data_IF_199575767913
#
_entry.id   IF_199575767913
#
_cell.length_a   1.000
_cell.length_b   1.000
_cell.length_c   1.000
_cell.angle_alpha   90.00
_cell.angle_beta   90.00
_cell.angle_gamma   90.00
#
_symmetry.space_group_name_H-M   'P 1'
#
loop_
_entity.id
_entity.type
_entity.pdbx_description
1 polymer ?
#
# COMPACT_ATOMS: atom_id res chain seq x y z
N UNK A 1 -57.57 -22.96 20.17
CA UNK A 1 -56.30 -24.68 19.57
C UNK A 1 -56.54 -24.50 18.61
N UNK A 2 -55.17 -24.33 17.78
CA UNK A 2 -53.90 -24.61 18.29
C UNK A 2 -53.42 -24.06 17.08
N UNK A 3 -52.37 -22.96 16.94
CA UNK A 3 -51.05 -22.92 16.64
C UNK A 3 -50.91 -23.31 15.09
N UNK A 4 -49.80 -22.34 13.82
CA UNK A 4 -49.06 -21.71 14.01
C UNK A 4 -48.01 -22.55 14.05
N UNK A 5 -47.02 -22.60 13.10
CA UNK A 5 -45.88 -22.90 12.86
C UNK A 5 -44.93 -23.39 11.24
N UNK A 6 -44.55 -22.05 10.62
CA UNK A 6 -43.44 -21.86 10.61
C UNK A 6 -42.10 -22.93 10.24
N UNK A 7 -42.03 -23.32 9.33
CA UNK A 7 -41.31 -24.73 8.89
C UNK A 7 -40.10 -23.82 8.63
N UNK A 8 -39.20 -23.73 9.40
CA UNK A 8 -37.52 -23.30 9.09
C UNK A 8 -37.01 -24.08 8.06
N UNK A 9 -36.49 -23.07 7.00
CA UNK A 9 -35.28 -23.70 6.51
C UNK A 9 -33.98 -23.87 6.91
N UNK A 10 -33.57 -24.49 7.83
CA UNK A 10 -32.52 -24.52 8.65
C UNK A 10 -31.22 -25.24 7.57
N UNK A 11 -31.04 -23.93 6.12
CA UNK A 11 -29.80 -24.47 5.48
C UNK A 11 -28.69 -24.00 6.42
N UNK A 12 -28.10 -24.79 7.69
CA UNK A 12 -27.13 -24.90 7.92
C UNK A 12 -26.08 -25.15 7.21
N UNK A 13 -25.39 -24.07 5.95
CA UNK A 13 -24.29 -24.04 5.16
C UNK A 13 -22.83 -23.86 5.19
N UNK A 14 -22.57 -25.59 5.80
CA UNK A 14 -21.06 -25.83 6.72
C UNK A 14 -19.81 -24.73 6.00
N UNK A 15 -19.93 -24.04 7.53
CA UNK A 15 -18.65 -23.08 7.62
C UNK A 15 -17.32 -23.33 6.92
N UNK A 16 -17.18 -24.58 6.97
CA UNK A 16 -16.09 -25.22 7.37
C UNK A 16 -14.75 -25.78 5.70
N UNK A 17 -15.83 -24.26 4.29
CA UNK A 17 -14.90 -24.48 2.85
C UNK A 17 -14.73 -23.06 2.78
N UNK A 18 -14.98 -22.31 3.28
CA UNK A 18 -14.44 -20.48 3.14
C UNK A 18 -13.47 -20.65 3.50
N UNK A 19 -12.39 -21.15 4.57
CA UNK A 19 -11.00 -20.93 4.12
C UNK A 19 -10.09 -21.32 2.80
N UNK A 20 -10.88 -22.38 1.47
CA UNK A 20 -10.09 -22.53 0.59
C UNK A 20 -10.17 -21.52 -0.67
N UNK A 21 -11.38 -21.29 -0.63
CA UNK A 21 -11.04 -20.38 -1.72
C UNK A 21 -10.37 -18.73 -1.39
N UNK A 22 -10.18 -18.37 -0.59
CA UNK A 22 -9.30 -17.49 -0.31
C UNK A 22 -7.70 -17.67 -0.84
N UNK A 23 -7.49 -18.33 -1.41
CA UNK A 23 -6.17 -18.84 -1.76
C UNK A 23 -6.12 -18.60 -3.43
N UNK A 24 -7.03 -18.34 -4.13
CA UNK A 24 -7.17 -18.22 -5.63
C UNK A 24 -7.00 -16.76 -6.25
N UNK A 25 -6.78 -15.35 -5.62
CA UNK A 25 -6.54 -14.32 -6.43
C UNK A 25 -5.51 -13.78 -5.75
N UNK A 26 -4.69 -13.49 -6.55
CA UNK A 26 -3.43 -12.60 -6.39
C UNK A 26 -3.76 -11.00 -5.31
N UNK A 27 -2.82 -10.73 -4.43
CA UNK A 27 -2.63 -9.76 -3.57
C UNK A 27 -1.53 -8.51 -4.41
N UNK A 28 -2.31 -7.70 -5.12
CA UNK A 28 -1.40 -6.48 -5.42
C UNK A 28 -0.17 -5.85 -4.39
N UNK A 29 0.55 -5.98 -4.25
CA UNK A 29 1.84 -5.18 -3.45
C UNK A 29 2.17 -3.91 -3.95
N UNK A 30 1.87 -3.04 -3.19
CA UNK A 30 2.03 -1.36 -4.17
C UNK A 30 3.35 -0.54 -3.30
N UNK A 31 3.99 0.20 -3.95
CA UNK A 31 4.53 1.14 -3.32
C UNK A 31 4.35 2.34 -4.18
N UNK A 32 4.05 3.78 -3.38
CA UNK A 32 4.77 4.59 -4.00
C UNK A 32 5.91 5.38 -3.81
N UNK A 33 6.50 5.85 -5.15
CA UNK A 33 7.68 6.41 -4.94
C UNK A 33 7.60 7.82 -5.66
N UNK A 34 8.31 8.63 -5.11
CA UNK A 34 8.70 10.21 -4.98
C UNK A 34 9.58 10.45 -6.31
N UNK A 35 9.32 10.43 -7.10
CA UNK A 35 10.17 10.42 -8.12
C UNK A 35 11.91 10.14 -8.17
N UNK A 36 12.12 9.04 -7.51
CA UNK A 36 13.48 8.61 -7.01
C UNK A 36 13.48 7.58 -8.53
N UNK A 37 14.40 7.70 -9.16
CA UNK A 37 15.11 7.31 -10.21
C UNK A 37 15.10 5.31 -9.86
N UNK A 38 16.27 5.44 -9.22
CA UNK A 38 16.45 4.08 -8.77
C UNK A 38 15.93 3.15 -7.52
N UNK A 39 14.70 4.24 -7.01
CA UNK A 39 13.97 3.63 -5.49
C UNK A 39 13.03 3.37 -6.62
N UNK A 40 12.80 3.50 -7.42
CA UNK A 40 11.19 3.20 -8.60
C UNK A 40 11.91 1.56 -9.44
N UNK A 41 13.38 2.08 -9.89
CA UNK A 41 13.60 0.53 -10.20
C UNK A 41 14.04 -0.35 -9.69
N UNK A 42 14.61 -0.40 -8.11
CA UNK A 42 14.64 -1.35 -7.41
C UNK A 42 13.22 -1.85 -6.86
N UNK A 43 12.39 -1.40 -6.92
CA UNK A 43 10.82 -1.35 -5.81
C UNK A 43 10.58 -2.39 -7.43
N UNK A 44 10.26 -1.80 -8.73
CA UNK A 44 9.62 -2.42 -9.71
C UNK A 44 10.19 -4.17 -10.27
N UNK A 45 12.09 -4.17 -9.92
CA UNK A 45 12.15 -5.65 -10.04
C UNK A 45 11.94 -6.38 -8.85
N UNK A 46 10.79 -5.80 -7.92
CA UNK A 46 10.73 -7.14 -7.13
C UNK A 46 8.99 -7.53 -7.77
N UNK A 47 8.42 -7.07 -8.98
CA UNK A 47 7.27 -7.63 -9.13
C UNK A 47 5.99 -6.72 -8.90
N UNK A 48 6.22 -5.74 -7.39
CA UNK A 48 4.95 -4.56 -7.20
C UNK A 48 4.54 -3.59 -7.75
N UNK A 49 4.03 -2.83 -7.92
CA UNK A 49 3.10 -2.04 -8.88
C UNK A 49 3.73 -0.98 -7.71
N UNK A 50 4.27 -0.22 -8.89
CA UNK A 50 4.83 1.62 -8.88
C UNK A 50 3.55 2.27 -8.58
N UNK A 51 3.30 2.97 -8.02
CA UNK A 51 2.26 4.75 -7.73
C UNK A 51 3.56 5.71 -7.23
N UNK A 52 2.60 6.56 -7.43
CA UNK A 52 2.59 7.91 -6.71
C UNK A 52 1.54 8.74 -6.32
N UNK A 53 2.24 9.39 -5.21
CA UNK A 53 0.55 10.68 -4.48
C UNK A 53 0.67 11.61 -5.74
N UNK A 54 0.03 11.75 -6.46
CA UNK A 54 -1.14 13.28 -7.60
C UNK A 54 0.25 14.12 -7.03
N UNK A 55 -0.07 14.86 -6.35
CA UNK A 55 1.36 16.23 -5.83
C UNK A 55 2.91 15.76 -5.87
N UNK A 56 3.23 14.38 -5.98
CA UNK A 56 4.98 14.11 -6.01
C UNK A 56 5.46 14.16 -7.61
N UNK A 57 6.53 14.07 -7.42
CA UNK A 57 7.35 14.47 -8.96
C UNK A 57 7.21 12.83 -9.21
N UNK A 58 6.22 13.00 -10.42
CA UNK A 58 6.50 11.29 -10.99
C UNK A 58 7.93 10.83 -11.16
N UNK A 59 7.93 8.97 -10.80
CA UNK A 59 8.84 8.43 -11.10
C UNK A 59 9.11 8.62 -12.88
N UNK A 60 10.60 8.10 -13.01
CA UNK A 60 10.57 8.09 -14.68
C UNK A 60 9.81 7.66 -15.64
N UNK A 61 9.86 7.81 -16.80
CA UNK A 61 8.87 7.70 -17.90
C UNK A 61 8.54 6.47 -18.31
N UNK A 62 9.41 5.67 -18.45
CA UNK A 62 9.71 3.96 -18.62
C UNK A 62 9.21 3.47 -17.22
N UNK A 63 9.01 3.40 -16.34
CA UNK A 63 8.22 3.02 -15.49
C UNK A 63 6.73 2.93 -15.39
N UNK A 64 5.81 2.37 -15.04
CA UNK A 64 4.43 2.35 -15.45
C UNK A 64 4.14 2.43 -14.13
N UNK A 65 2.84 3.39 -13.97
CA UNK A 65 2.26 4.14 -12.63
C UNK A 65 0.93 3.61 -12.27
N UNK A 66 0.77 2.41 -11.55
CA UNK A 66 -0.60 1.62 -11.72
C UNK A 66 -1.50 2.21 -10.64
N UNK A 67 -1.11 2.89 -9.66
CA UNK A 67 -1.39 3.52 -8.87
C UNK A 67 -1.11 5.09 -8.21
N UNK A 68 -2.43 5.61 -8.54
CA UNK A 68 -1.93 7.38 -7.62
C UNK A 68 -3.17 7.58 -6.89
N UNK A 69 -2.37 8.10 -5.69
CA UNK A 69 -2.84 8.25 -4.22
C UNK A 69 -3.58 9.70 -4.08
N UNK A 70 -4.35 9.85 -3.05
CA UNK A 70 -4.92 11.08 -2.78
C UNK A 70 -3.75 11.58 -2.31
N UNK A 71 -3.75 13.09 -2.13
CA UNK A 71 -2.42 14.22 -0.97
C UNK A 71 -3.28 14.57 -0.26
N UNK A 72 -4.05 13.74 0.23
CA UNK A 72 -5.10 13.98 2.06
C UNK A 72 -3.79 15.35 2.74
N UNK A 73 -2.60 15.09 2.80
CA UNK A 73 -2.08 16.09 3.27
C UNK A 73 -2.09 17.67 2.46
N UNK A 74 -2.95 17.43 1.79
CA UNK A 74 -2.65 18.94 0.78
C UNK A 74 -3.96 19.79 0.81
N UNK A 75 -5.16 18.75 1.88
CA UNK A 75 -6.11 19.46 2.48
C UNK A 75 -6.08 19.80 3.32
N UNK A 76 -5.95 21.48 3.55
CA UNK A 76 -6.11 22.24 5.23
C UNK A 76 -7.62 22.20 5.55
N UNK A 77 -8.43 22.66 4.59
CA UNK A 77 -9.55 22.93 4.42
C UNK A 77 -11.16 22.26 3.76
N UNK A 78 -12.31 22.38 3.96
CA UNK A 78 -13.24 21.70 2.90
C UNK A 78 -12.78 22.70 1.17
N UNK A 79 -12.91 23.94 1.81
CA UNK A 79 -12.25 24.63 0.75
C UNK A 79 -11.15 24.74 -0.28
N UNK A 80 -10.26 23.30 -0.21
CA UNK A 80 -9.05 23.32 -0.67
C UNK A 80 -9.23 22.08 -1.86
N UNK A 81 -10.41 20.90 -1.11
CA UNK A 81 -10.82 20.14 -1.85
C UNK A 81 -10.81 20.16 -3.64
N UNK A 82 -11.43 20.51 -3.89
CA UNK A 82 -11.92 20.65 -5.47
C UNK A 82 -11.03 21.01 -6.41
N UNK A 83 -9.69 21.70 -6.05
CA UNK A 83 -9.04 22.48 -6.22
C UNK A 83 -7.85 21.62 -6.46
N UNK A 84 -7.94 20.65 -5.51
CA UNK A 84 -7.09 19.28 -5.16
C UNK A 84 -7.24 18.33 -5.63
N UNK A 85 -8.66 18.16 -5.85
CA UNK A 85 -9.31 17.26 -7.01
C UNK A 85 -8.79 17.05 -8.37
N UNK A 86 -9.31 18.44 -8.35
CA UNK A 86 -8.53 18.73 -10.09
C UNK A 86 -7.71 18.22 -10.54
N UNK A 87 -6.40 18.65 -9.45
CA UNK A 87 -4.85 17.98 -10.04
C UNK A 87 -4.77 16.81 -9.87
N UNK A 88 -5.45 16.05 -9.11
CA UNK A 88 -5.12 14.70 -8.76
C UNK A 88 -5.60 13.94 -9.80
N UNK A 89 -6.92 14.58 -10.58
CA UNK A 89 -7.87 13.96 -11.50
C UNK A 89 -7.32 14.15 -12.42
N UNK A 90 -6.29 14.97 -13.14
CA UNK A 90 -5.56 15.51 -14.34
C UNK A 90 -4.33 14.13 -14.33
N UNK A 91 -4.16 13.84 -13.35
CA UNK A 91 -2.57 12.86 -12.72
C UNK A 91 -3.21 11.10 -13.22
N UNK A 92 -4.90 11.01 -12.70
CA UNK A 92 -4.85 9.65 -13.12
C UNK A 92 -5.34 9.90 -14.75
N UNK A 93 -6.16 10.72 -15.01
CA UNK A 93 -6.03 11.01 -16.97
C UNK A 93 -5.31 10.90 -17.28
N UNK A 94 -3.95 11.27 -16.95
CA UNK A 94 -2.61 11.08 -18.01
C UNK A 94 -1.95 9.75 -17.67
N UNK A 95 -1.98 9.14 -16.37
CA UNK A 95 -1.20 8.01 -16.20
C UNK A 95 -2.34 6.55 -16.44
N UNK A 96 -3.74 7.38 -16.61
CA UNK A 96 -4.65 6.16 -16.37
C UNK A 96 -3.69 4.58 -15.61
N UNK A 97 -4.03 4.66 -14.44
CA UNK A 97 -3.39 3.80 -13.24
C UNK A 97 -4.68 2.38 -13.25
N UNK A 98 -3.96 1.04 -12.79
CA UNK A 98 -5.04 0.19 -12.11
C UNK A 98 -5.93 0.77 -11.12
N UNK A 99 -5.16 1.34 -10.20
CA UNK A 99 -5.79 1.70 -9.18
C UNK A 99 -5.56 3.11 -8.91
N UNK A 100 -7.03 3.95 -8.31
CA UNK A 100 -6.61 5.64 -7.67
C UNK A 100 -7.72 5.72 -6.66
N UNK A 101 -7.06 6.39 -5.41
CA UNK A 101 -7.24 6.57 -4.42
C UNK A 101 -8.30 7.45 -4.37
N UNK A 102 -9.86 7.95 -4.10
CA UNK A 102 -10.91 8.76 -3.99
C UNK A 102 -10.76 10.03 -2.73
N UNK A 103 -10.82 10.95 -2.63
CA UNK A 103 -10.79 11.70 -1.47
C UNK A 103 -11.72 10.72 -0.49
N UNK A 104 -10.97 11.33 0.90
CA UNK A 104 -11.57 10.27 2.07
C UNK A 104 -12.72 10.55 2.50
N UNK A 105 -13.51 10.29 3.12
CA UNK A 105 -14.84 10.27 3.74
C UNK A 105 -15.08 10.68 4.76
N UNK A 106 -14.66 11.72 5.28
CA UNK A 106 -14.54 12.73 6.60
C UNK A 106 -15.03 13.81 6.78
N UNK A 107 -14.75 14.59 7.92
CA UNK A 107 -15.13 16.09 8.31
C UNK A 107 -14.93 17.02 7.17
N UNK A 108 -14.36 16.60 6.11
CA UNK A 108 -13.63 17.64 5.08
C UNK A 108 -14.34 17.26 4.02
N UNK A 109 -15.02 15.98 3.81
CA UNK A 109 -15.38 15.29 2.50
C UNK A 109 -16.44 14.32 2.63
N UNK A 110 -18.01 15.25 2.44
CA UNK A 110 -19.14 14.23 3.06
C UNK A 110 -19.26 13.19 1.54
N UNK A 111 -20.48 11.77 2.52
CA UNK A 111 -20.25 10.76 1.85
C UNK A 111 -20.42 10.88 -0.08
N UNK A 112 -21.72 12.03 -0.13
CA UNK A 112 -21.82 12.00 -1.56
C UNK A 112 -21.23 12.75 -2.23
N UNK A 113 -20.17 13.61 -1.81
CA UNK A 113 -19.15 14.50 -2.34
C UNK A 113 -17.69 13.48 -2.78
N UNK A 114 -17.96 12.60 -2.34
CA UNK A 114 -16.53 11.95 -2.12
C UNK A 114 -16.83 10.46 -2.98
N UNK A 115 -18.74 10.31 -2.80
CA UNK A 115 -18.80 9.37 -4.16
C UNK A 115 -19.15 10.16 -5.85
N UNK A 116 -19.18 11.34 -6.04
CA UNK A 116 -19.03 12.20 -6.94
C UNK A 116 -18.12 12.17 -7.22
N UNK A 117 -16.72 12.16 -6.47
CA UNK A 117 -15.41 12.17 -6.78
C UNK A 117 -14.87 10.40 -7.64
N UNK A 118 -15.30 9.62 -6.73
CA UNK A 118 -14.91 8.22 -7.17
C UNK A 118 -15.60 8.11 -8.51
N UNK A 119 -16.52 8.15 -8.70
CA UNK A 119 -17.18 7.97 -10.19
C UNK A 119 -16.32 8.84 -11.19
N UNK A 120 -16.00 10.23 -11.06
CA UNK A 120 -14.95 10.52 -12.08
C UNK A 120 -13.99 10.21 -11.93
N UNK A 121 -12.99 9.23 -10.64
CA UNK A 121 -12.38 8.59 -11.33
C UNK A 121 -11.99 7.52 -11.74
N UNK A 122 -13.40 6.77 -11.53
CA UNK A 122 -13.52 5.47 -12.13
C UNK A 122 -13.68 5.46 -13.95
N UNK A 123 -13.89 7.03 -14.58
CA UNK A 123 -13.58 6.58 -16.09
C UNK A 123 -12.21 6.27 -16.34
N UNK A 124 -11.25 6.78 -15.50
CA UNK A 124 -9.63 7.00 -16.15
C UNK A 124 -8.99 5.75 -15.36
N UNK A 125 -9.63 4.60 -14.61
CA UNK A 125 -8.77 3.79 -13.99
C UNK A 125 -9.53 2.78 -13.66
N UNK A 126 -8.84 1.43 -13.75
CA UNK A 126 -9.50 0.16 -13.45
C UNK A 126 -10.27 -0.37 -12.02
N UNK A 127 -9.95 0.33 -11.31
CA UNK A 127 -10.49 0.46 -9.82
C UNK A 127 -10.08 1.74 -8.62
N UNK A 128 -10.95 2.29 -8.63
CA UNK A 128 -11.19 3.19 -7.04
C UNK A 128 -11.13 3.01 -5.88
N UNK A 129 -10.84 3.68 -4.94
CA UNK A 129 -10.26 2.96 -3.74
C UNK A 129 -11.44 4.35 -3.11
N UNK A 130 -12.02 3.76 -1.78
CA UNK A 130 -12.33 4.82 -1.30
C UNK A 130 -12.70 4.18 0.23
N UNK A 131 -12.06 5.52 1.07
CA UNK A 131 -11.59 5.19 2.35
C UNK A 131 -12.84 5.65 2.97
N UNK A 132 -13.37 5.25 4.43
CA UNK A 132 -14.62 5.40 4.53
C UNK A 132 -14.31 5.71 6.27
N UNK A 133 -13.35 7.08 6.39
CA UNK A 133 -13.69 7.44 8.09
C UNK A 133 -14.51 7.69 8.91
N UNK A 134 -15.59 8.26 8.12
CA UNK A 134 -16.69 8.99 8.48
C UNK A 134 -18.44 7.59 8.63
N UNK A 135 -18.39 7.11 8.17
CA UNK A 135 -19.24 6.19 7.26
C UNK A 135 -19.06 4.29 7.94
N UNK A 136 -20.20 3.47 7.69
CA UNK A 136 -19.61 1.90 8.03
C UNK A 136 -19.14 1.72 6.80
N UNK A 137 -17.94 0.59 6.54
CA UNK A 137 -16.99 0.22 5.39
C UNK A 137 -18.34 -0.27 4.51
N UNK A 138 -19.10 -1.02 4.82
CA UNK A 138 -19.90 -1.71 4.20
C UNK A 138 -21.23 -0.58 3.47
N UNK A 139 -20.82 0.72 4.10
CA UNK A 139 -21.88 1.92 2.91
C UNK A 139 -21.04 2.43 2.05
N UNK A 140 -20.01 1.64 1.58
CA UNK A 140 -19.10 2.19 0.24
C UNK A 140 -19.78 1.17 -0.88
N UNK A 141 -20.18 2.18 -1.65
CA UNK A 141 -20.89 1.32 -3.01
C UNK A 141 -20.04 -0.12 -3.55
N UNK A 142 -20.34 -1.20 -3.93
CA UNK A 142 -19.79 -2.43 -4.40
C UNK A 142 -18.80 -2.22 -5.39
N UNK A 143 -19.26 -1.70 -6.09
CA UNK A 143 -18.10 -1.09 -7.60
C UNK A 143 -17.00 -0.49 -7.33
N UNK A 144 -16.49 0.14 -6.11
CA UNK A 144 -15.68 0.40 -5.45
C UNK A 144 -14.49 -0.08 -4.64
N UNK A 145 -13.80 -0.65 -4.24
CA UNK A 145 -12.71 -1.13 -3.30
C UNK A 145 -12.41 -0.33 -2.29
N UNK A 146 -13.05 -1.06 -0.74
CA UNK A 146 -13.07 0.05 0.05
C UNK A 146 -11.24 -0.22 0.83
N UNK A 147 -11.41 1.28 1.33
CA UNK A 147 -9.83 1.27 1.30
C UNK A 147 -9.59 1.52 3.16
N UNK A 148 -8.90 0.49 3.17
CA UNK A 148 -8.94 0.56 5.27
C UNK A 148 -7.44 1.26 5.95
N UNK A 149 -7.39 1.92 6.04
CA UNK A 149 -6.09 2.79 6.96
C UNK A 149 -5.30 1.51 8.10
N UNK A 150 -3.86 1.42 7.71
CA UNK A 150 -2.73 0.84 8.56
C UNK A 150 -2.13 0.93 9.23
N UNK A 151 -2.33 2.50 9.10
CA UNK A 151 -1.31 3.36 9.59
C UNK A 151 -1.58 4.13 10.71
N UNK A 152 -1.26 4.34 11.66
CA UNK A 152 -1.58 4.87 12.92
C UNK A 152 -1.29 6.48 12.70
N UNK A 153 0.19 7.04 11.87
CA UNK A 153 0.62 8.25 11.93
C UNK A 153 -0.56 9.22 11.24
N UNK A 154 -1.60 8.89 10.60
CA UNK A 154 -2.35 9.60 10.09
C UNK A 154 -3.53 9.64 10.46
N UNK A 155 -3.85 8.78 12.08
CA UNK A 155 -5.25 8.92 12.33
C UNK A 155 -5.48 7.04 12.61
N UNK A 156 -5.95 6.51 13.43
CA UNK A 156 -5.85 5.55 13.74
C UNK A 156 -7.15 4.82 12.55
N UNK A 157 -6.83 3.25 12.44
CA UNK A 157 -7.76 2.82 11.96
C UNK A 157 -9.18 3.54 12.53
N UNK A 158 -10.25 4.20 12.08
CA UNK A 158 -12.14 4.43 12.44
C UNK A 158 -12.26 3.48 12.61
N UNK A 159 -12.43 2.27 12.23
CA UNK A 159 -13.32 1.40 12.04
C UNK A 159 -12.39 0.02 12.68
N UNK A 160 -13.01 -0.62 13.66
CA UNK A 160 -12.15 -1.73 13.97
C UNK A 160 -12.15 -2.91 12.51
N UNK A 161 -10.97 -4.02 13.15
CA UNK A 161 -10.86 -4.26 11.55
C UNK A 161 -11.85 -5.84 11.15
N UNK A 162 -12.57 -5.85 12.09
CA UNK A 162 -13.31 -6.74 12.02
C UNK A 162 -14.89 -6.83 11.28
N UNK A 163 -15.02 -4.77 11.15
CA UNK A 163 -15.96 -4.41 10.26
C UNK A 163 -15.76 -4.34 8.32
N UNK A 164 -14.72 -4.56 8.22
CA UNK A 164 -13.97 -4.75 6.92
C UNK A 164 -14.54 -6.22 6.22
N UNK A 165 -14.53 -6.89 7.52
CA UNK A 165 -15.01 -8.62 6.68
C UNK A 165 -15.56 -9.27 5.70
N UNK A 166 -16.82 -8.15 5.64
CA UNK A 166 -18.23 -8.23 4.90
C UNK A 166 -17.90 -7.38 3.40
N UNK A 167 -17.13 -6.50 3.46
CA UNK A 167 -16.53 -5.90 2.16
C UNK A 167 -16.45 -6.83 1.07
N UNK A 168 -16.97 -6.47 0.10
CA UNK A 168 -16.60 -7.53 -0.99
C UNK A 168 -14.41 -7.13 -1.56
N UNK A 169 -14.08 -6.14 -1.58
CA UNK A 169 -12.78 -6.43 -1.71
C UNK A 169 -11.92 -5.23 -0.61
N UNK A 170 -10.56 -5.24 -0.27
CA UNK A 170 -10.26 -4.48 0.29
C UNK A 170 -8.74 -3.84 0.12
N UNK A 171 -8.59 -2.32 0.13
CA UNK A 171 -7.52 -1.96 0.11
C UNK A 171 -6.95 -1.64 1.46
N UNK A 172 -5.49 -2.33 1.72
CA UNK A 172 -4.92 -2.29 3.05
C UNK A 172 -3.97 -0.84 2.71
N UNK A 173 -4.30 0.03 3.47
CA UNK A 173 -4.15 1.76 3.37
C UNK A 173 -2.92 2.12 4.37
N UNK A 174 -1.08 2.04 3.61
CA UNK A 174 0.25 2.08 4.23
C UNK A 174 0.02 1.26 5.41
N UNK A 175 0.84 1.78 6.04
CA UNK A 175 1.17 0.92 7.33
C UNK A 175 2.75 0.21 7.34
N UNK A 176 3.04 -0.71 8.65
CA UNK A 176 4.06 -1.65 8.59
C UNK A 176 3.84 -3.09 7.66
N UNK A 177 4.16 -3.70 7.52
CA UNK A 177 3.79 -4.96 6.92
C UNK A 177 3.48 -5.86 7.68
N UNK A 178 4.25 -6.18 8.79
CA UNK A 178 3.35 -7.16 10.55
C UNK A 178 2.19 -6.53 10.65
N UNK A 179 1.40 -5.67 10.49
CA UNK A 179 0.92 -4.97 10.43
C UNK A 179 -0.98 -5.18 10.22
N UNK A 180 0.15 -4.94 8.37
CA UNK A 180 -1.09 -5.27 7.32
C UNK A 180 -1.15 -6.54 7.34
N UNK A 181 -0.74 -7.79 7.85
CA UNK A 181 -0.81 -9.20 7.86
C UNK A 181 -1.68 -9.53 9.22
N UNK A 182 -1.69 -9.14 10.05
CA UNK A 182 -2.74 -9.06 10.90
C UNK A 182 -3.73 -9.26 10.66
N UNK A 183 -4.38 -8.46 9.95
CA UNK A 183 -5.67 -8.33 8.96
C UNK A 183 -6.48 -9.76 8.37
N UNK A 184 -5.64 -10.51 8.44
CA UNK A 184 -6.13 -11.69 7.96
C UNK A 184 -6.61 -12.85 9.05
N UNK A 185 -6.19 -12.45 10.88
CA UNK A 185 -7.12 -12.75 11.90
C UNK A 185 -8.30 -12.42 11.94
N UNK A 186 -8.44 -11.50 11.09
CA UNK A 186 -10.38 -10.73 11.15
C UNK A 186 -10.60 -11.11 9.92
N UNK A 187 -10.20 -12.18 9.00
CA UNK A 187 -10.70 -12.48 8.04
C UNK A 187 -11.51 -11.30 6.86
N UNK A 188 -10.53 -10.55 6.63
CA UNK A 188 -10.37 -8.73 6.00
C UNK A 188 -9.93 -9.57 4.30
N UNK A 189 -10.97 -9.35 3.50
CA UNK A 189 -10.88 -9.67 2.23
C UNK A 189 -10.22 -8.69 1.19
N UNK A 190 -8.62 -8.83 2.15
CA UNK A 190 -7.52 -7.91 0.95
C UNK A 190 -7.01 -8.56 -0.52
N UNK A 191 -7.31 -7.14 -0.67
CA UNK A 191 -6.86 -7.67 -2.42
C UNK A 191 -5.96 -7.14 -3.36
N UNK A 192 -5.36 -5.73 -2.33
CA UNK A 192 -4.48 -5.04 -2.70
C UNK A 192 -3.76 -4.22 -1.06
N UNK A 193 -2.35 -4.01 -1.11
CA UNK A 193 -1.75 -3.17 0.10
C UNK A 193 -0.78 -2.48 -0.90
N UNK A 194 -0.58 -1.17 -0.12
CA UNK A 194 0.46 -0.16 0.11
C UNK A 194 1.22 0.08 1.38
N UNK A 195 2.42 -0.45 0.83
CA UNK A 195 3.59 0.37 1.99
C UNK A 195 4.90 1.05 1.32
N UNK A 196 5.49 2.25 1.47
CA UNK A 196 6.79 2.66 1.72
C UNK A 196 7.51 2.26 2.81
N UNK A 197 7.49 1.20 3.68
CA UNK A 197 8.29 0.97 5.04
C UNK A 197 9.17 0.49 4.41
N UNK A 198 9.35 -0.70 3.12
CA UNK A 198 10.79 -1.17 3.12
C UNK A 198 11.93 -0.40 1.98
N UNK A 199 11.16 1.00 1.61
CA UNK A 199 11.77 1.89 1.71
C UNK A 199 12.40 2.78 2.48
N UNK A 200 11.79 2.88 3.53
CA UNK A 200 12.36 3.47 5.10
C UNK A 200 13.74 2.82 5.56
N UNK A 201 13.11 1.40 5.60
CA UNK A 201 13.95 0.59 6.30
C UNK A 201 15.40 -0.44 5.95
N UNK A 202 15.79 0.13 4.30
CA UNK A 202 16.53 -0.16 3.80
C UNK A 202 17.76 0.84 3.76
N UNK A 203 17.40 2.10 4.19
CA UNK A 203 18.39 3.09 4.74
C UNK A 203 19.07 3.15 5.55
N UNK A 204 18.64 1.64 6.59
CA UNK A 204 19.25 0.87 7.65
C UNK A 204 19.46 -0.46 7.18
N UNK A 205 20.00 -0.80 5.50
CA UNK A 205 20.45 -2.00 5.62
C UNK A 205 19.40 -3.22 5.60
N UNK A 206 17.99 -2.84 6.21
CA UNK A 206 17.18 -4.00 7.22
C UNK A 206 16.35 -4.25 5.59
N UNK A 207 16.02 -5.74 5.53
CA UNK A 207 15.05 -6.47 4.88
C UNK A 207 13.87 -7.32 5.34
N UNK A 208 13.13 -6.99 4.97
CA UNK A 208 12.11 -8.20 5.65
C UNK A 208 12.08 -9.86 5.60
N UNK A 209 11.91 -9.83 6.73
CA UNK A 209 12.01 -11.35 6.85
C UNK A 209 10.64 -12.40 6.96
N UNK A 210 10.32 -13.00 5.90
CA UNK A 210 9.28 -13.93 5.77
C UNK A 210 8.91 -14.56 7.50
N UNK A 211 10.09 -15.57 7.51
CA UNK A 211 9.98 -16.73 8.98
C UNK A 211 9.63 -15.46 9.86
N UNK A 212 10.59 -14.46 10.17
CA UNK A 212 10.13 -13.66 11.72
C UNK A 212 9.17 -12.86 11.59
N UNK A 213 8.31 -12.22 10.43
CA UNK A 213 7.23 -11.22 10.28
C UNK A 213 7.87 -10.28 10.67
N UNK A 214 9.35 -9.57 10.78
CA UNK A 214 9.95 -8.24 11.15
C UNK A 214 10.82 -8.07 10.10
N UNK A 215 11.61 -6.94 9.83
CA UNK A 215 12.88 -6.39 9.25
C UNK A 215 13.73 -6.65 10.49
N UNK A 216 15.26 -7.48 9.49
CA UNK A 216 16.29 -7.82 9.80
C UNK A 216 17.32 -6.98 8.82
N UNK A 217 18.24 -6.94 9.86
CA UNK A 217 20.09 -6.36 9.00
C UNK A 217 20.23 -7.61 8.18
N UNK A 218 20.32 -7.12 6.66
CA UNK A 218 20.97 -8.25 5.59
C UNK A 218 22.05 -7.70 4.67
N UNK A 219 23.09 -7.87 4.31
CA UNK A 219 24.32 -7.19 3.51
C UNK A 219 23.49 -7.66 2.14
N UNK A 220 23.01 -6.34 1.80
CA UNK A 220 22.49 -6.00 0.49
C UNK A 220 22.39 -5.26 -0.20
N UNK A 221 22.94 -3.84 0.60
CA UNK A 221 22.83 -2.58 0.74
C UNK A 221 21.84 -1.77 0.25
N UNK A 222 21.35 -0.36 0.11
CA UNK A 222 19.96 -0.07 -0.05
C UNK A 222 19.26 -0.46 -1.00
N UNK A 223 19.39 -0.85 -2.22
CA UNK A 223 18.22 -0.90 -3.39
C UNK A 223 18.26 -2.68 -3.28
N UNK A 224 19.33 -3.35 -2.96
CA UNK A 224 19.04 -4.62 -2.75
C UNK A 224 17.81 -4.88 -1.67
N UNK A 225 18.14 -4.14 -0.18
CA UNK A 225 17.61 -4.72 0.19
C UNK A 225 15.80 -3.92 0.20
N UNK A 226 15.57 -2.67 -0.96
CA UNK A 226 14.12 -2.49 -1.07
C UNK A 226 13.92 -3.61 -1.83
N UNK A 227 14.35 -4.13 -2.76
CA UNK A 227 13.89 -5.21 -3.83
C UNK A 227 13.28 -6.57 -3.04
N UNK A 228 14.59 -6.77 -1.93
CA UNK A 228 14.18 -8.20 -1.33
C UNK A 228 13.10 -8.18 -0.45
N UNK A 229 12.80 -6.81 0.29
CA UNK A 229 11.62 -7.13 0.94
C UNK A 229 10.56 -7.26 0.50
N UNK A 230 10.30 -6.06 -0.74
CA UNK A 230 9.14 -5.93 -1.15
C UNK A 230 9.15 -7.46 -1.99
N UNK A 231 9.64 -8.60 -2.56
CA UNK A 231 9.96 -9.67 -3.01
C UNK A 231 9.78 -10.61 -1.88
N UNK A 232 10.18 -10.24 -0.63
CA UNK A 232 9.41 -11.35 0.17
C UNK A 232 8.29 -10.96 0.94
N UNK A 233 7.32 -9.75 1.03
CA UNK A 233 6.28 -9.50 1.02
C UNK A 233 5.33 -9.64 0.17
N UNK A 234 5.51 -9.57 -0.92
CA UNK A 234 4.91 -10.15 -2.00
C UNK A 234 4.42 -12.07 -1.98
N UNK A 235 5.71 -12.55 -1.33
CA UNK A 235 5.58 -14.24 -1.33
C UNK A 235 4.62 -14.42 -0.37
N UNK A 236 4.93 -13.49 0.78
CA UNK A 236 4.02 -13.78 1.86
C UNK A 236 2.38 -13.56 1.97
N UNK A 237 1.90 -12.27 0.95
CA UNK A 237 0.63 -12.29 0.38
C UNK A 237 -0.04 -13.47 -0.34
N UNK A 238 0.96 -13.87 -1.30
CA UNK A 238 0.55 -14.94 -2.45
C UNK A 238 1.40 -16.47 -2.52
N UNK A 239 1.74 -16.69 -1.45
CA UNK A 239 2.13 -18.08 -1.25
C UNK A 239 2.94 -18.33 -1.90
N UNK A 240 3.65 -17.72 -3.38
CA UNK A 240 4.33 -17.73 -4.18
C UNK A 240 5.59 -17.51 -4.57
N UNK A 241 6.62 -17.90 -4.83
CA UNK A 241 8.10 -17.24 -5.31
C UNK A 241 8.23 -17.04 -6.90
N UNK A 242 7.71 -16.01 -6.64
CA UNK A 242 6.98 -15.45 -8.40
C UNK A 242 8.00 -15.28 -9.24
N UNK A 243 8.21 -15.60 -10.16
CA UNK A 243 8.33 -15.18 -12.02
C UNK A 243 7.82 -14.30 -12.38
N UNK A 244 6.93 -13.26 -11.81
CA UNK A 244 6.17 -12.00 -12.23
C UNK A 244 7.62 -11.20 -12.27
N UNK A 245 8.53 -11.10 -10.74
CA UNK A 245 9.51 -10.27 -11.14
C UNK A 245 10.68 -10.90 -11.98
N UNK A 246 10.26 -11.48 -12.54
CA UNK A 246 11.96 -11.97 -13.22
C UNK A 246 11.79 -11.07 -14.65
N UNK A 247 10.33 -11.05 -15.46
CA UNK A 247 10.30 -9.64 -16.13
C UNK A 247 10.58 -8.37 -16.32
N UNK A 248 10.44 -7.96 -15.08
CA UNK A 248 10.43 -6.44 -14.97
C UNK A 248 12.36 -6.35 -13.63
N UNK A 249 12.92 -7.59 -13.75
CA UNK A 249 13.91 -7.70 -13.49
C UNK A 249 15.10 -7.89 -14.71
N UNK A 250 14.62 -8.63 -15.63
CA UNK A 250 15.32 -8.35 -16.73
C UNK A 250 15.29 -6.86 -17.50
N UNK A 251 14.07 -6.04 -17.43
CA UNK A 251 13.86 -4.96 -17.83
C UNK A 251 14.52 -3.50 -17.30
N UNK A 252 14.64 -3.24 -15.93
CA UNK A 252 15.20 -2.53 -15.13
C UNK A 252 16.54 -3.21 -14.83
N UNK A 253 17.63 -1.89 -15.37
CA UNK A 253 18.70 -2.06 -14.73
C UNK A 253 18.90 -2.18 -12.70
N UNK A 254 19.58 -3.17 -12.59
CA UNK A 254 19.73 -2.97 -10.87
C UNK A 254 20.04 -1.88 -10.87
N UNK A 255 19.85 -1.05 -9.97
CA UNK A 255 20.61 0.09 -9.60
C UNK A 255 21.55 -0.46 -8.37
N UNK A 256 23.03 0.33 -8.38
CA UNK A 256 23.74 -0.05 -7.84
C UNK A 256 23.91 1.75 -6.55
N UNK A 257 23.65 1.31 -4.97
CA UNK A 257 24.24 2.37 -4.36
C UNK A 257 26.07 2.16 -4.34
N UNK A 258 26.34 3.18 -3.54
CA UNK A 258 27.44 3.21 -2.77
C UNK A 258 27.34 2.42 -1.55
N UNK A 259 26.12 1.93 -1.19
CA UNK A 259 25.94 0.68 0.08
C UNK A 259 26.01 -0.46 -0.35
N UNK A 260 25.69 -0.95 -1.64
CA UNK A 260 25.62 -2.03 -1.95
C UNK A 260 27.30 -2.92 -1.81
N UNK A 261 28.38 -2.18 -2.27
CA UNK A 261 29.71 -3.58 -1.94
C UNK A 261 30.58 -3.57 -0.99
N UNK A 262 30.20 -2.74 -0.11
CA UNK A 262 30.93 -2.61 1.24
C UNK A 262 30.41 -2.20 2.70
N UNK A 263 30.53 -1.93 3.78
CA UNK A 263 30.69 -1.35 5.12
C UNK A 263 30.36 0.24 4.53
N UNK A 264 29.47 0.87 5.40
CA UNK A 264 29.29 2.17 4.73
C UNK A 264 30.33 2.88 5.39
N UNK A 265 30.72 3.85 4.46
CA UNK A 265 31.81 4.73 4.46
C UNK A 265 32.01 5.32 6.02
N UNK A 266 32.97 5.67 6.56
CA UNK A 266 33.24 5.73 7.65
C UNK A 266 33.00 7.34 8.20
N UNK A 267 32.83 8.15 6.40
CA UNK A 267 32.40 9.78 7.05
C UNK A 267 30.68 9.72 7.07
N UNK A 268 29.96 8.71 6.70
CA UNK A 268 28.44 8.72 6.52
C UNK A 268 27.95 7.72 8.00
N UNK A 269 29.23 7.33 8.99
CA UNK A 269 28.58 7.07 10.21
C UNK A 269 28.00 8.20 11.01
N UNK A 270 27.96 7.78 12.27
CA UNK A 270 27.82 8.94 13.30
C UNK A 270 28.95 9.18 14.23
N UNK A 271 29.62 7.97 14.88
CA UNK A 271 30.50 7.64 15.57
C UNK A 271 31.46 6.67 15.10
N UNK A 272 32.71 6.87 15.46
CA UNK A 272 33.71 5.72 15.81
C UNK A 272 33.10 4.34 15.84
N UNK A 273 33.07 3.26 15.05
CA UNK A 273 32.52 1.91 15.65
C UNK A 273 31.31 1.78 15.06
N UNK A 274 30.50 2.98 14.77
CA UNK A 274 29.18 2.76 14.21
C UNK A 274 29.38 1.48 13.27
N UNK A 275 28.28 0.79 12.83
CA UNK A 275 28.53 -0.18 11.55
C UNK A 275 26.92 0.29 10.84
N UNK A 276 26.68 1.06 11.19
CA UNK A 276 25.44 1.88 10.47
C UNK A 276 25.66 3.55 10.08
N UNK A 277 25.15 4.33 8.83
CA UNK A 277 25.13 5.08 8.45
C UNK A 277 23.75 6.02 9.41
N UNK A 278 24.16 7.49 9.26
CA UNK A 278 23.16 8.22 10.17
C UNK A 278 22.41 9.23 8.99
N UNK A 279 21.10 8.36 8.69
CA UNK A 279 20.68 9.47 7.16
C UNK A 279 20.65 10.68 7.63
N UNK A 280 20.47 11.23 8.59
CA UNK A 280 20.12 12.43 9.41
C UNK A 280 21.38 13.48 9.93
N UNK A 281 23.11 12.74 9.81
CA UNK A 281 24.20 13.30 9.94
C UNK A 281 24.05 14.88 10.19
N UNK A 282 23.86 15.46 8.74
CA UNK A 282 23.78 16.90 9.20
C UNK A 282 22.99 17.54 10.14
N UNK A 283 21.45 17.17 9.86
CA UNK A 283 20.80 17.85 11.36
C UNK A 283 21.34 17.30 12.42
N UNK A 284 22.08 16.24 12.88
CA UNK A 284 22.65 15.88 14.25
C UNK A 284 23.53 16.69 14.75
N UNK A 285 24.79 17.05 13.76
CA UNK A 285 25.75 17.83 14.20
C UNK A 285 25.53 19.73 14.14
N UNK A 286 24.46 19.89 13.62
CA UNK A 286 24.19 21.27 13.22
C UNK A 286 23.18 21.73 14.75
N UNK A 287 22.72 20.62 15.38
CA UNK A 287 21.84 21.09 16.33
C UNK A 287 21.89 19.94 17.47
#
# INVERSE_FOLDING_TARGET
>A
MSQVQQTLFSDSYNDSHRPLLKRLRIVDVITTVNGGTDTAYAAARSGVIIGIRSNYRRPPRDVSIDFVDWPFTEVESPDDVEATFEKHLEVVKRERPKYAVAPDIDENVGYTEAIRYAVQLDEYCETVIVVPKSIHPLDVPDRFRVGMPCQERFGGTPHPWSEYRDCREVHVLGGHPTKQFQTEKYYVPVRSVDTAVPISRARWGDVWSFSDRKFLRQNRGYYGSIQRSFGNIWTEWNGVDVTLGRRERMRYRKPESAYDPAPFPDETLLAPGDDVPFPGRVWHMEN
#
